data_IF_392328041206
#
_entry.id   IF_392328041206
#
_cell.length_a   1.000
_cell.length_b   1.000
_cell.length_c   1.000
_cell.angle_alpha   90.00
_cell.angle_beta   90.00
_cell.angle_gamma   90.00
#
_symmetry.space_group_name_H-M   'P 1'
#
loop_
_entity.id
_entity.type
_entity.pdbx_description
1 polymer ?
#
# COMPACT_ATOMS: atom_id res chain seq x y z
N UNK A 1 -5.04 42.89 31.52
CA UNK A 1 -6.60 42.77 30.36
C UNK A 1 -5.28 43.45 29.43
N UNK A 2 -4.51 43.24 28.56
CA UNK A 2 -3.67 44.20 27.74
C UNK A 2 -4.37 43.58 26.11
N UNK A 3 -4.21 44.64 25.39
CA UNK A 3 -5.39 45.27 24.56
C UNK A 3 -4.28 44.47 23.26
N UNK A 4 -4.98 44.05 22.48
CA UNK A 4 -4.32 43.12 21.26
C UNK A 4 -3.87 43.59 20.61
N UNK A 5 -3.95 45.46 20.01
CA UNK A 5 -3.39 46.10 19.08
C UNK A 5 -1.88 46.13 19.96
N UNK A 6 -1.47 46.43 21.87
CA UNK A 6 -0.53 46.47 22.17
C UNK A 6 0.69 45.67 22.20
N UNK A 7 -0.18 44.08 22.33
CA UNK A 7 0.89 43.12 21.91
C UNK A 7 1.24 43.01 20.34
N UNK A 8 0.22 43.42 19.38
CA UNK A 8 0.96 43.79 18.50
C UNK A 8 2.30 44.70 17.96
N UNK A 9 2.16 45.45 18.28
CA UNK A 9 3.14 46.59 19.19
C UNK A 9 4.65 46.21 19.44
N UNK A 10 4.12 45.28 20.18
CA UNK A 10 5.44 45.17 21.09
C UNK A 10 5.77 44.08 20.30
N UNK A 11 5.08 43.25 19.48
CA UNK A 11 6.00 41.66 18.60
C UNK A 11 6.34 42.68 17.49
N UNK A 12 6.21 43.68 17.45
CA UNK A 12 6.85 44.01 15.68
C UNK A 12 8.55 44.94 16.16
N UNK A 13 8.26 45.59 17.48
CA UNK A 13 9.08 46.21 18.12
C UNK A 13 10.32 45.22 18.50
N UNK A 14 9.78 44.05 18.88
CA UNK A 14 10.85 43.11 19.31
C UNK A 14 11.61 42.30 18.09
N UNK A 15 10.53 41.90 17.30
CA UNK A 15 11.31 41.74 15.70
C UNK A 15 12.17 42.81 14.83
N UNK A 16 12.30 43.89 15.03
CA UNK A 16 12.49 45.06 14.41
C UNK A 16 14.11 45.50 14.93
N UNK A 17 14.23 44.67 16.19
CA UNK A 17 15.26 44.93 16.85
C UNK A 17 16.74 43.62 17.01
N UNK A 18 16.26 42.62 16.19
CA UNK A 18 17.08 41.11 15.65
C UNK A 18 17.42 41.71 14.54
N UNK A 19 18.69 41.86 14.42
CA UNK A 19 19.62 41.86 12.82
C UNK A 19 19.52 40.40 12.44
N UNK A 20 18.82 40.33 11.37
CA UNK A 20 19.20 39.00 10.64
C UNK A 20 20.43 38.73 10.72
N UNK A 21 20.69 37.70 11.18
CA UNK A 21 22.11 36.55 11.12
C UNK A 21 22.63 36.73 9.78
N UNK A 22 23.69 37.68 9.55
CA UNK A 22 24.12 37.37 8.43
C UNK A 22 24.61 36.21 7.56
N UNK A 23 23.81 36.11 6.09
CA UNK A 23 24.15 34.47 5.91
C UNK A 23 25.60 34.47 5.57
N UNK A 24 26.22 33.19 6.36
CA UNK A 24 27.42 32.58 6.57
C UNK A 24 27.24 31.14 5.30
N UNK A 25 27.81 31.45 3.85
CA UNK A 25 27.78 30.44 3.25
C UNK A 25 26.91 30.79 2.21
N UNK A 26 27.30 30.06 0.80
CA UNK A 26 26.59 30.83 -0.57
C UNK A 26 25.36 29.61 -0.71
N UNK A 27 24.59 29.38 -1.75
CA UNK A 27 24.20 28.01 -2.23
C UNK A 27 24.54 26.70 -2.24
N UNK A 28 25.94 26.70 -2.70
CA UNK A 28 26.53 25.60 -2.39
C UNK A 28 26.40 24.90 -0.61
N UNK A 29 26.94 26.09 0.17
CA UNK A 29 26.52 25.87 1.78
C UNK A 29 25.02 25.15 1.99
N UNK A 30 24.33 26.00 1.74
CA UNK A 30 22.94 26.18 1.68
C UNK A 30 22.85 24.49 1.30
N UNK A 31 22.64 23.97 0.20
CA UNK A 31 22.36 22.71 -0.73
C UNK A 31 23.14 21.58 0.08
N UNK A 32 24.64 21.56 0.66
CA UNK A 32 25.15 20.87 1.27
C UNK A 32 24.62 20.75 3.05
N UNK A 33 24.42 21.97 3.41
CA UNK A 33 23.48 21.23 4.94
C UNK A 33 22.48 20.96 4.65
N UNK A 34 21.58 20.88 4.13
CA UNK A 34 20.31 20.45 3.45
C UNK A 34 20.30 18.98 2.99
N UNK A 35 21.58 18.53 2.05
CA UNK A 35 22.06 16.90 2.05
C UNK A 35 22.61 16.59 3.52
N UNK A 36 23.07 17.09 4.26
CA UNK A 36 23.47 16.44 5.77
C UNK A 36 22.07 16.42 6.57
N UNK A 37 20.91 17.71 6.43
CA UNK A 37 20.01 17.37 7.37
C UNK A 37 18.99 16.05 6.86
N UNK A 38 19.06 16.20 5.40
CA UNK A 38 18.04 14.71 5.27
C UNK A 38 18.93 13.48 4.97
N UNK A 39 20.02 13.26 5.03
CA UNK A 39 20.55 12.17 5.81
C UNK A 39 20.26 11.95 7.14
N UNK A 40 20.31 12.82 8.09
CA UNK A 40 19.94 12.74 9.12
C UNK A 40 18.94 12.53 9.59
N UNK A 41 17.97 13.00 8.71
CA UNK A 41 16.23 12.33 8.83
C UNK A 41 16.27 11.10 8.60
N UNK A 42 16.92 10.72 7.14
CA UNK A 42 16.50 9.55 6.72
C UNK A 42 17.23 8.04 7.86
N UNK A 43 18.66 8.81 8.37
CA UNK A 43 19.36 8.30 10.00
C UNK A 43 18.69 8.08 11.40
N UNK A 44 17.75 8.84 11.58
CA UNK A 44 17.17 9.54 12.93
C UNK A 44 15.41 8.68 12.88
N UNK A 45 15.08 8.55 11.74
CA UNK A 45 14.13 7.54 12.12
C UNK A 45 14.49 5.80 12.54
N UNK A 46 15.73 5.20 11.98
CA UNK A 46 16.23 4.41 12.37
C UNK A 46 17.23 4.04 13.72
N UNK A 47 17.40 5.00 14.51
CA UNK A 47 17.97 5.01 15.38
C UNK A 47 17.03 5.09 16.80
N UNK A 48 15.85 4.75 16.95
CA UNK A 48 15.17 4.50 18.11
C UNK A 48 14.70 3.14 18.69
N UNK A 49 15.88 2.47 17.51
CA UNK A 49 15.25 0.97 18.10
C UNK A 49 16.37 -0.07 18.31
N UNK A 50 17.55 1.25 19.06
CA UNK A 50 18.89 0.40 18.90
C UNK A 50 20.04 0.79 20.76
N UNK A 51 19.39 0.82 21.33
CA UNK A 51 19.60 0.25 22.48
C UNK A 51 19.13 -0.36 23.56
N UNK A 52 20.12 -1.41 23.86
CA UNK A 52 19.85 -2.82 24.59
C UNK A 52 19.39 -3.42 23.76
N UNK A 53 20.15 -4.63 23.37
CA UNK A 53 20.90 -5.54 24.38
C UNK A 53 22.27 -6.40 23.61
N UNK A 54 22.91 -5.71 24.48
CA UNK A 54 24.68 -7.17 24.25
C UNK A 54 24.23 -8.51 25.52
N UNK A 55 24.88 -9.60 24.94
CA UNK A 55 25.25 -10.76 24.88
C UNK A 55 24.15 -11.95 24.54
N UNK A 56 24.63 -13.08 23.80
CA UNK A 56 24.14 -14.28 23.21
C UNK A 56 24.97 -14.74 22.16
N UNK A 57 25.93 -15.43 22.50
CA UNK A 57 26.32 -16.38 21.20
C UNK A 57 25.27 -17.40 20.94
N UNK A 58 25.17 -17.81 20.14
CA UNK A 58 24.27 -19.17 19.62
C UNK A 58 24.90 -19.77 18.43
N UNK A 59 25.75 -20.55 18.25
CA UNK A 59 26.55 -21.35 17.26
C UNK A 59 25.57 -21.95 16.37
N UNK A 60 24.87 -21.89 14.81
CA UNK A 60 24.18 -22.89 13.97
C UNK A 60 25.15 -23.76 13.33
N UNK A 61 25.11 -24.67 13.21
CA UNK A 61 25.92 -25.78 12.54
C UNK A 61 25.66 -25.90 11.42
N UNK A 62 25.55 -25.57 10.03
CA UNK A 62 25.95 -25.68 8.88
C UNK A 62 26.14 -27.45 8.23
N UNK A 63 25.18 -28.19 8.64
CA UNK A 63 25.44 -29.00 7.53
C UNK A 63 24.45 -29.01 6.12
N UNK A 64 26.04 -28.57 5.10
CA UNK A 64 25.69 -29.30 3.96
C UNK A 64 25.24 -30.34 3.58
N UNK A 65 24.65 -30.47 2.47
CA UNK A 65 24.51 -31.84 1.71
C UNK A 65 24.15 -31.45 0.17
N UNK A 66 25.21 -32.15 -0.78
CA UNK A 66 25.14 -31.47 -1.89
C UNK A 66 25.36 -32.98 -2.88
N UNK A 67 23.90 -32.22 -4.07
CA UNK A 67 23.90 -33.12 -5.34
C UNK A 67 23.66 -34.66 -5.40
N UNK A 68 22.85 -35.45 -6.61
CA UNK A 68 22.50 -34.45 -7.59
C UNK A 68 21.40 -34.46 -8.39
N UNK A 69 20.92 -34.29 -9.95
CA UNK A 69 19.60 -34.28 -10.94
C UNK A 69 19.45 -35.53 -11.26
N UNK A 70 17.95 -35.57 -11.62
CA UNK A 70 17.67 -36.08 -12.55
C UNK A 70 15.98 -36.13 -13.09
N UNK A 71 15.54 -35.80 -14.24
CA UNK A 71 14.10 -35.53 -14.38
C UNK A 71 12.97 -36.81 -14.61
N UNK A 72 11.87 -36.15 -14.30
CA UNK A 72 11.00 -37.46 -15.00
C UNK A 72 9.40 -36.22 -14.82
N UNK A 73 8.37 -35.99 -16.41
CA UNK A 73 7.21 -35.29 -16.28
C UNK A 73 6.45 -36.93 -15.81
N UNK A 74 5.59 -36.19 -14.52
CA UNK A 74 4.42 -37.31 -14.36
C UNK A 74 3.36 -36.65 -14.68
N UNK A 75 2.81 -36.41 -15.58
CA UNK A 75 1.07 -36.20 -15.65
C UNK A 75 0.21 -37.11 -14.31
N UNK A 76 -0.49 -36.35 -13.54
CA UNK A 76 -1.64 -36.73 -12.65
C UNK A 76 -2.56 -36.29 -13.40
N UNK A 77 -3.48 -37.22 -13.50
CA UNK A 77 -4.97 -37.35 -13.70
C UNK A 77 -5.56 -37.44 -12.28
N UNK A 78 -6.52 -36.57 -12.10
CA UNK A 78 -7.00 -36.99 -11.14
C UNK A 78 -7.33 -36.64 -9.42
N UNK A 79 -7.91 -35.37 -9.57
CA UNK A 79 -9.41 -34.96 -8.48
C UNK A 79 -10.59 -34.55 -8.80
N UNK A 80 -11.73 -35.28 -8.19
CA UNK A 80 -12.83 -35.16 -8.33
C UNK A 80 -13.13 -33.94 -8.22
N UNK A 81 -13.44 -33.11 -8.68
CA UNK A 81 -14.22 -31.97 -8.51
C UNK A 81 -15.51 -31.52 -7.92
N UNK A 82 -15.10 -31.30 -6.53
CA UNK A 82 -16.36 -31.19 -5.48
C UNK A 82 -16.30 -29.43 -5.68
N UNK A 83 -17.37 -28.99 -6.04
CA UNK A 83 -17.80 -27.71 -6.87
C UNK A 83 -17.70 -26.37 -5.53
N UNK A 84 -16.45 -26.38 -5.54
CA UNK A 84 -15.90 -25.01 -4.62
C UNK A 84 -15.58 -24.15 -6.02
N UNK A 85 -16.48 -22.80 -5.99
CA UNK A 85 -16.24 -21.37 -6.81
C UNK A 85 -14.51 -21.41 -6.95
N UNK A 86 -14.03 -21.08 -7.86
CA UNK A 86 -12.91 -21.07 -7.48
C UNK A 86 -12.19 -19.71 -7.10
N UNK A 87 -11.20 -20.09 -6.33
CA UNK A 87 -11.15 -18.59 -5.58
C UNK A 87 -10.32 -17.69 -6.00
N UNK A 88 -9.65 -17.94 -7.14
CA UNK A 88 -8.62 -17.57 -7.96
C UNK A 88 -9.20 -16.82 -9.45
N UNK A 89 -8.57 -15.83 -9.30
CA UNK A 89 -8.45 -15.28 -10.73
C UNK A 89 -8.14 -15.40 -12.24
N UNK A 90 -8.82 -16.29 -13.18
CA UNK A 90 -8.33 -17.08 -13.96
C UNK A 90 -7.82 -15.98 -15.28
N UNK A 91 -6.53 -14.90 -14.81
CA UNK A 91 -5.65 -14.38 -15.93
C UNK A 91 -4.24 -14.95 -15.43
N UNK A 92 -3.86 -15.04 -16.22
CA UNK A 92 -2.01 -15.65 -16.48
C UNK A 92 -1.43 -14.89 -15.77
N UNK A 93 -0.39 -15.10 -15.12
CA UNK A 93 0.94 -14.18 -14.91
C UNK A 93 1.46 -13.53 -15.95
N UNK A 94 1.99 -12.21 -16.04
CA UNK A 94 2.53 -11.30 -17.00
C UNK A 94 3.87 -11.93 -17.18
N UNK A 95 4.13 -12.02 -18.60
CA UNK A 95 5.19 -11.94 -19.27
C UNK A 95 6.26 -11.54 -18.82
N UNK A 96 6.92 -11.89 -17.38
CA UNK A 96 8.09 -11.05 -16.96
C UNK A 96 9.23 -11.57 -15.96
N UNK A 97 10.03 -11.91 -16.17
CA UNK A 97 10.92 -12.28 -15.36
C UNK A 97 10.76 -12.13 -13.41
N UNK A 98 10.88 -13.17 -12.54
CA UNK A 98 10.46 -13.38 -11.45
C UNK A 98 11.72 -12.61 -10.82
N UNK A 99 11.86 -11.68 -9.69
CA UNK A 99 12.77 -11.16 -9.08
C UNK A 99 13.08 -11.83 -7.49
N UNK A 100 14.87 -11.84 -7.83
CA UNK A 100 15.03 -12.74 -6.73
C UNK A 100 14.67 -11.86 -5.34
N UNK A 101 14.53 -12.61 -4.19
CA UNK A 101 14.04 -11.60 -3.15
C UNK A 101 15.57 -11.30 -2.12
N UNK A 102 15.07 -9.83 -1.80
CA UNK A 102 16.46 -9.25 -1.07
C UNK A 102 16.19 -9.73 0.42
N UNK A 103 14.94 -9.67 0.47
CA UNK A 103 14.65 -9.63 2.01
C UNK A 103 13.05 -10.38 2.45
N UNK A 104 12.82 -11.05 3.72
CA UNK A 104 11.93 -11.86 3.71
C UNK A 104 10.55 -10.99 4.56
N UNK A 105 9.63 -10.80 4.43
CA UNK A 105 8.78 -9.61 5.46
C UNK A 105 8.50 -10.72 7.00
N UNK A 106 8.47 -10.17 8.01
CA UNK A 106 8.51 -11.02 9.24
C UNK A 106 7.55 -9.18 10.18
N UNK A 107 6.56 -9.63 11.17
CA UNK A 107 5.80 -8.69 11.62
C UNK A 107 6.90 -8.42 12.30
N UNK A 108 6.71 -6.60 12.28
CA UNK A 108 7.63 -6.12 13.43
C UNK A 108 7.57 -6.49 15.05
N UNK A 109 8.06 -6.64 16.01
CA UNK A 109 7.91 -6.84 17.33
C UNK A 109 7.33 -5.73 18.26
N UNK A 110 7.23 -5.00 17.75
CA UNK A 110 6.16 -4.04 18.02
C UNK A 110 4.74 -4.15 17.44
N UNK A 111 4.47 -5.36 16.63
CA UNK A 111 2.77 -4.96 16.27
C UNK A 111 3.06 -6.60 16.11
N UNK A 112 2.76 -7.34 17.03
CA UNK A 112 2.90 -8.99 16.99
C UNK A 112 1.21 -9.47 16.55
N UNK A 113 1.29 -10.52 15.64
CA UNK A 113 0.20 -11.26 15.04
C UNK A 113 -0.51 -11.49 16.34
N UNK A 114 -2.10 -11.72 16.13
CA UNK A 114 -3.13 -12.34 16.94
C UNK A 114 -2.27 -13.56 17.40
N UNK A 115 -2.94 -13.97 18.51
CA UNK A 115 -2.72 -15.79 18.68
C UNK A 115 -3.70 -16.55 17.86
N UNK A 116 -2.61 -17.15 16.69
CA UNK A 116 -3.26 -18.04 16.32
C UNK A 116 -3.71 -17.87 14.99
N UNK A 117 -2.75 -16.47 14.49
CA UNK A 117 -2.73 -15.65 13.15
C UNK A 117 -1.38 -16.16 12.55
N UNK A 118 -1.58 -17.30 11.27
CA UNK A 118 0.15 -17.66 10.75
C UNK A 118 0.45 -16.62 10.02
N UNK A 119 1.85 -16.63 10.41
CA UNK A 119 3.18 -15.66 10.14
C UNK A 119 3.99 -16.81 9.81
N UNK A 120 3.41 -17.09 8.26
CA UNK A 120 4.42 -17.61 6.93
C UNK A 120 4.98 -16.53 6.35
N UNK A 121 6.68 -16.73 6.64
CA UNK A 121 7.60 -15.67 6.01
C UNK A 121 7.24 -15.56 4.41
N UNK A 122 7.26 -14.46 4.28
CA UNK A 122 6.73 -13.90 2.52
C UNK A 122 7.93 -13.29 1.84
N UNK A 123 8.55 -13.63 1.47
CA UNK A 123 10.10 -13.12 0.16
C UNK A 123 9.22 -12.15 -0.38
N UNK A 124 10.45 -10.92 -0.15
CA UNK A 124 9.83 -9.66 -0.55
C UNK A 124 11.28 -9.21 -1.50
N UNK A 125 10.77 -8.40 -2.66
CA UNK A 125 11.52 -7.75 -3.43
C UNK A 125 11.76 -6.49 -3.46
N UNK A 126 13.18 -6.02 -3.66
CA UNK A 126 13.14 -4.43 -3.49
C UNK A 126 12.49 -3.64 -4.72
N UNK A 127 11.96 -2.54 -4.12
CA UNK A 127 11.25 -1.75 -5.13
C UNK A 127 11.83 -0.36 -5.76
N UNK A 128 12.34 -0.77 -7.25
CA UNK A 128 12.40 0.17 -7.94
C UNK A 128 12.45 1.89 -7.57
N UNK A 129 13.25 2.62 -7.34
CA UNK A 129 13.99 4.32 -6.92
C UNK A 129 12.24 4.73 -8.40
N UNK A 130 11.38 4.93 -7.44
CA UNK A 130 10.00 5.74 -8.15
C UNK A 130 10.19 7.23 -8.18
N UNK A 131 11.02 7.79 -7.91
CA UNK A 131 11.22 9.05 -7.60
C UNK A 131 11.08 10.14 -8.72
N UNK A 132 11.19 9.71 -10.05
CA UNK A 132 11.06 10.00 -11.32
C UNK A 132 9.89 9.84 -11.65
N UNK A 133 9.11 8.73 -11.63
CA UNK A 133 7.50 8.70 -11.41
C UNK A 133 6.38 9.51 -11.04
N UNK A 134 6.03 10.22 -12.03
CA UNK A 134 4.98 11.09 -11.68
C UNK A 134 3.33 9.92 -11.52
N UNK A 135 3.08 9.79 -10.62
CA UNK A 135 1.88 8.79 -9.82
C UNK A 135 1.41 9.99 -8.57
N UNK A 136 0.63 11.16 -9.31
CA UNK A 136 -0.13 11.82 -9.07
C UNK A 136 -1.21 11.04 -8.93
N UNK A 137 -1.85 11.96 -7.82
CA UNK A 137 -2.98 11.47 -6.55
C UNK A 137 -3.99 12.43 -7.73
N UNK A 138 -5.43 11.99 -7.82
CA UNK A 138 -6.25 12.56 -8.58
C UNK A 138 -7.52 12.06 -8.03
N UNK A 139 -7.74 13.73 -7.75
CA UNK A 139 -9.44 13.55 -6.91
C UNK A 139 -10.71 13.26 -7.47
N UNK A 140 -11.21 11.88 -7.30
CA UNK A 140 -12.71 11.96 -7.85
C UNK A 140 -13.75 12.80 -7.61
N UNK A 141 -14.65 12.97 -8.27
CA UNK A 141 -15.96 13.51 -8.44
C UNK A 141 -16.81 11.88 -7.30
N UNK A 142 -16.81 12.38 -5.75
CA UNK A 142 -17.34 11.65 -5.06
C UNK A 142 -18.79 11.07 -5.00
N UNK A 143 -19.49 11.58 -5.61
CA UNK A 143 -21.32 11.46 -6.31
C UNK A 143 -20.93 10.46 -7.38
N UNK A 144 -20.25 10.71 -8.44
CA UNK A 144 -20.32 9.78 -9.18
C UNK A 144 -19.53 8.50 -8.64
N UNK A 145 -18.72 8.96 -8.30
CA UNK A 145 -17.73 7.88 -7.61
C UNK A 145 -18.88 6.57 -6.63
N UNK A 146 -19.02 7.14 -5.72
CA UNK A 146 -20.06 6.57 -5.29
C UNK A 146 -21.00 5.89 -5.04
N UNK A 147 -21.93 6.08 -6.79
CA UNK A 147 -22.57 5.29 -7.17
C UNK A 147 -22.08 3.78 -7.89
N UNK A 148 -21.07 4.46 -8.70
CA UNK A 148 -20.70 3.20 -9.52
C UNK A 148 -19.85 2.15 -8.46
N UNK A 149 -19.15 2.51 -7.19
CA UNK A 149 -18.57 1.79 -6.71
C UNK A 149 -19.60 0.87 -5.73
N UNK A 150 -20.84 1.49 -5.39
CA UNK A 150 -21.45 0.53 -4.76
C UNK A 150 -22.31 -0.64 -5.34
N UNK A 151 -22.44 0.04 -7.04
CA UNK A 151 -23.33 -1.34 -7.56
C UNK A 151 -22.24 -2.09 -8.25
N UNK A 152 -20.84 -1.92 -8.38
CA UNK A 152 -20.30 -2.71 -8.64
C UNK A 152 -19.96 -3.73 -7.53
N UNK A 153 -19.28 -3.16 -6.03
CA UNK A 153 -19.58 -3.91 -5.31
C UNK A 153 -20.47 -4.75 -4.56
N UNK A 154 -21.96 -4.33 -4.45
CA UNK A 154 -22.90 -4.98 -4.61
C UNK A 154 -23.03 -6.13 -5.03
N UNK A 155 -22.44 -6.30 -7.04
CA UNK A 155 -22.93 -7.07 -7.70
C UNK A 155 -21.37 -8.66 -7.62
N UNK A 156 -20.08 -7.64 -6.56
CA UNK A 156 -19.18 -8.96 -6.53
C UNK A 156 -19.60 -9.78 -5.00
N UNK A 157 -20.13 -8.90 -4.27
CA UNK A 157 -19.41 -9.07 -3.04
C UNK A 157 -20.55 -10.29 -1.85
N UNK A 158 -21.19 -10.97 -3.53
CA UNK A 158 -22.01 -12.05 -2.66
C UNK A 158 -23.21 -11.38 -1.28
N UNK A 159 -23.38 -11.91 0.03
CA UNK A 159 -24.53 -11.57 0.52
C UNK A 159 -23.51 -10.68 1.80
N UNK A 160 -22.81 -10.21 1.41
CA UNK A 160 -21.87 -9.15 2.10
C UNK A 160 -22.67 -7.92 2.24
N UNK A 161 -22.60 -7.09 3.39
CA UNK A 161 -23.20 -5.73 3.38
C UNK A 161 -22.20 -5.07 2.77
N UNK A 162 -22.07 -4.11 2.14
CA UNK A 162 -21.57 -2.86 1.65
C UNK A 162 -21.82 -1.68 2.30
N UNK A 163 -20.73 -1.20 2.89
CA UNK A 163 -20.91 0.35 3.50
C UNK A 163 -21.07 1.34 2.53
N UNK A 164 -20.81 2.57 3.16
CA UNK A 164 -20.78 4.11 2.69
C UNK A 164 -19.22 4.38 2.15
N UNK A 165 -19.33 5.25 1.39
CA UNK A 165 -17.57 5.24 0.87
C UNK A 165 -17.44 6.51 1.33
N UNK A 166 -16.28 7.05 2.41
CA UNK A 166 -16.01 7.99 2.85
C UNK A 166 -14.33 8.11 2.02
N UNK A 167 -14.42 9.37 1.64
CA UNK A 167 -13.22 9.98 1.60
C UNK A 167 -12.31 10.41 2.63
N UNK A 168 -10.86 10.34 2.27
CA UNK A 168 -9.46 10.83 2.95
C UNK A 168 -9.23 11.46 2.38
N UNK A 169 -8.46 12.60 2.85
CA UNK A 169 -8.14 13.57 2.19
C UNK A 169 -6.41 13.45 3.08
N UNK A 170 -5.24 13.19 2.61
CA UNK A 170 -3.83 12.85 3.17
C UNK A 170 -3.07 14.38 2.65
N UNK A 171 -3.03 15.33 3.39
CA UNK A 171 -2.01 16.53 2.47
C UNK A 171 -0.98 16.37 2.23
N UNK A 172 -0.24 16.66 1.33
CA UNK A 172 0.84 16.69 1.20
C UNK A 172 2.31 17.59 1.84
N UNK A 173 3.14 16.91 2.53
CA UNK A 173 3.74 17.62 3.37
C UNK A 173 5.39 18.23 2.22
N UNK A 174 5.08 17.76 1.25
CA UNK A 174 6.48 18.01 0.10
C UNK A 174 5.97 18.98 -0.79
N UNK A 175 7.11 20.33 -0.78
CA UNK A 175 6.72 20.96 -1.89
C UNK A 175 6.52 20.73 -3.23
N UNK A 176 5.87 21.21 -4.21
CA UNK A 176 4.84 21.05 -5.21
C UNK A 176 4.64 19.64 -5.60
N UNK A 177 3.98 18.80 -4.49
CA UNK A 177 3.15 17.43 -4.77
C UNK A 177 2.19 17.58 -4.21
N UNK A 178 0.73 17.15 -4.92
CA UNK A 178 -0.24 17.53 -5.31
C UNK A 178 -1.23 16.56 -3.60
N UNK A 179 -1.67 16.97 -2.75
CA UNK A 179 -2.73 16.06 -1.89
C UNK A 179 -3.03 14.80 -2.44
N UNK A 180 -2.93 13.65 -1.53
CA UNK A 180 -3.61 12.54 -1.73
C UNK A 180 -4.88 12.18 -1.64
N UNK A 181 -5.87 11.30 -2.28
CA UNK A 181 -7.15 10.96 -1.65
C UNK A 181 -7.29 9.50 -2.14
N UNK A 182 -8.05 9.06 -0.86
CA UNK A 182 -8.14 7.71 -0.66
C UNK A 182 -9.53 7.84 -0.66
N UNK A 183 -10.07 6.82 -1.15
CA UNK A 183 -11.81 5.96 -0.54
C UNK A 183 -11.71 4.84 -0.12
N UNK A 184 -12.41 4.78 0.91
CA UNK A 184 -12.71 3.56 1.72
C UNK A 184 -14.17 2.71 2.02
N UNK A 185 -14.42 1.74 1.49
CA UNK A 185 -15.92 1.19 1.79
C UNK A 185 -15.56 -0.09 2.76
N UNK A 186 -16.27 -0.03 3.63
CA UNK A 186 -16.58 -1.18 4.61
C UNK A 186 -17.35 -2.22 3.49
N UNK A 187 -16.62 -3.91 3.66
CA UNK A 187 -17.55 -4.57 3.37
C UNK A 187 -17.32 -5.73 4.65
N UNK A 188 -18.81 -6.14 4.48
CA UNK A 188 -19.30 -7.27 6.10
C UNK A 188 -19.72 -8.26 5.63
N UNK A 189 -19.59 -9.27 6.12
CA UNK A 189 -20.24 -10.60 6.33
C UNK A 189 -20.08 -11.12 8.01
N UNK A 190 -20.51 -12.70 7.92
CA UNK A 190 -20.70 -13.05 9.17
C UNK A 190 -19.00 -13.61 9.36
N UNK A 191 -18.29 -13.22 8.84
CA UNK A 191 -17.04 -13.65 8.97
C UNK A 191 -16.13 -11.62 9.41
N UNK A 192 -16.59 -11.02 9.33
CA UNK A 192 -16.22 -9.28 10.21
C UNK A 192 -16.33 -8.58 8.66
N UNK A 193 -16.07 -6.85 9.44
CA UNK A 193 -15.96 -6.19 8.54
C UNK A 193 -14.24 -6.47 7.85
N UNK A 194 -14.10 -6.50 6.48
CA UNK A 194 -12.93 -5.62 5.46
C UNK A 194 -13.10 -4.63 5.22
N UNK A 195 -12.39 -4.28 4.00
CA UNK A 195 -12.30 -2.82 3.40
C UNK A 195 -12.09 -2.84 2.24
N UNK A 196 -12.66 -2.00 1.06
CA UNK A 196 -12.29 -1.60 -0.12
C UNK A 196 -11.28 -0.28 -0.08
N UNK A 197 -10.06 0.13 -0.73
CA UNK A 197 -9.75 1.30 -0.85
C UNK A 197 -9.08 1.32 -2.65
N UNK A 198 -9.88 2.58 -2.98
CA UNK A 198 -10.10 2.89 -3.82
C UNK A 198 -8.65 3.92 -3.77
N UNK A 199 -7.84 4.13 -4.64
CA UNK A 199 -6.99 5.80 -5.02
C UNK A 199 -6.93 5.52 -6.69
N UNK A 200 -7.14 6.99 -7.07
CA UNK A 200 -6.70 6.97 -8.44
C UNK A 200 -5.51 8.12 -8.82
N UNK A 201 -4.82 7.50 -9.61
CA UNK A 201 -3.71 8.60 -10.13
C UNK A 201 -3.44 8.73 -11.66
N UNK A 202 -2.90 9.04 -12.03
CA UNK A 202 -2.28 8.94 -13.89
C UNK A 202 -0.60 8.09 -13.81
N UNK A 203 -0.67 7.96 -15.08
CA UNK A 203 0.68 7.57 -15.30
C UNK A 203 0.95 8.14 -17.22
N UNK A 204 1.98 8.03 -17.46
CA UNK A 204 2.35 8.38 -18.65
C UNK A 204 3.01 7.28 -19.98
N UNK A 205 2.62 7.87 -21.30
CA UNK A 205 2.81 6.70 -22.17
C UNK A 205 1.53 5.33 -22.21
N UNK A 206 1.79 4.05 -22.86
CA UNK A 206 0.92 3.14 -23.50
C UNK A 206 0.44 2.25 -22.05
N UNK A 207 -0.81 1.83 -21.67
CA UNK A 207 -0.93 1.71 -20.60
C UNK A 207 -0.43 -0.03 -20.23
N UNK A 208 0.11 -1.22 -21.04
CA UNK A 208 1.00 -2.05 -21.19
C UNK A 208 2.03 -1.77 -20.83
N UNK A 209 3.11 -1.11 -21.23
CA UNK A 209 4.08 -0.53 -20.99
C UNK A 209 3.98 0.05 -19.45
N UNK A 210 3.20 1.10 -19.19
CA UNK A 210 3.26 1.55 -17.84
C UNK A 210 3.04 0.44 -16.70
N UNK A 211 1.85 -0.46 -17.29
CA UNK A 211 1.82 -1.52 -16.38
C UNK A 211 3.46 -2.90 -16.10
N UNK A 212 3.93 -2.68 -17.42
CA UNK A 212 5.34 -3.54 -16.98
C UNK A 212 6.18 -2.73 -15.92
N UNK A 213 6.70 -1.49 -16.14
CA UNK A 213 6.89 -0.52 -15.43
C UNK A 213 6.75 -0.90 -13.90
N UNK A 214 5.59 -0.93 -13.54
CA UNK A 214 4.91 -0.87 -12.55
C UNK A 214 4.50 -2.44 -11.70
N UNK A 215 5.02 -3.36 -12.66
CA UNK A 215 4.78 -4.54 -12.03
C UNK A 215 5.39 -4.96 -10.75
N UNK A 216 6.15 -4.71 -10.09
CA UNK A 216 6.82 -4.78 -9.07
C UNK A 216 7.71 -3.63 -7.81
N UNK A 217 6.06 -2.65 -7.87
CA UNK A 217 5.83 -1.90 -7.07
C UNK A 217 5.27 -1.97 -5.65
N UNK A 218 4.77 -3.23 -5.59
CA UNK A 218 4.19 -3.64 -4.55
C UNK A 218 5.03 -5.00 -3.11
N UNK A 219 6.34 -4.94 -3.89
CA UNK A 219 7.33 -5.52 -2.62
C UNK A 219 7.53 -6.70 -3.49
N UNK A 220 6.71 -7.43 -4.64
CA UNK A 220 6.12 -8.80 -4.97
C UNK A 220 7.58 -9.31 -5.97
N UNK A 221 7.96 -10.16 -5.98
CA UNK A 221 8.94 -10.90 -6.53
C UNK A 221 8.55 -12.24 -8.15
N UNK A 222 7.07 -12.05 -7.18
CA UNK A 222 6.35 -12.65 -8.96
C UNK A 222 5.73 -11.95 -9.62
N UNK A 223 5.88 -12.03 -11.06
CA UNK A 223 4.76 -10.89 -11.73
C UNK A 223 3.46 -10.88 -11.10
N UNK A 224 2.56 -9.65 -11.53
CA UNK A 224 1.08 -9.86 -11.24
C UNK A 224 0.20 -10.80 -12.37
N UNK A 225 -0.73 -11.11 -11.84
CA UNK A 225 -1.60 -11.86 -12.79
C UNK A 225 -1.97 -10.67 -13.72
N UNK A 226 -2.27 -10.98 -14.58
CA UNK A 226 -2.70 -9.61 -15.82
C UNK A 226 -4.05 -9.70 -16.72
N UNK A 227 -4.35 -9.01 -17.04
CA UNK A 227 -5.99 -8.94 -18.18
C UNK A 227 -5.89 -7.26 -18.85
N UNK A 228 -5.91 -8.11 -20.35
CA UNK A 228 -5.98 -6.84 -21.34
C UNK A 228 -7.01 -6.76 -21.71
N UNK A 229 -7.67 -5.85 -21.91
CA UNK A 229 -8.91 -5.53 -22.18
C UNK A 229 -9.05 -5.17 -23.99
N UNK A 230 -10.24 -5.39 -24.96
CA UNK A 230 -10.00 -5.08 -26.28
C UNK A 230 -9.77 -3.20 -26.75
N UNK A 231 -10.14 -2.39 -25.71
CA UNK A 231 -9.75 -1.24 -25.68
C UNK A 231 -8.24 -0.70 -25.19
N UNK A 232 -7.75 -1.36 -24.80
CA UNK A 232 -6.38 -1.28 -24.16
C UNK A 232 -6.24 -1.17 -22.80
N UNK A 233 -7.52 -1.58 -21.99
CA UNK A 233 -7.03 -1.24 -20.50
C UNK A 233 -6.16 -2.49 -19.98
N UNK A 234 -5.49 -2.46 -19.30
CA UNK A 234 -4.57 -3.31 -18.51
C UNK A 234 -5.29 -3.24 -17.02
N UNK A 235 -5.48 -4.42 -16.25
CA UNK A 235 -5.60 -5.34 -15.04
C UNK A 235 -4.86 -5.86 -14.94
N UNK A 236 -3.73 -5.24 -14.02
CA UNK A 236 -3.38 -6.38 -12.86
C UNK A 236 -3.32 -6.62 -11.44
N UNK A 237 -3.61 -7.80 -11.09
CA UNK A 237 -4.05 -8.28 -9.87
C UNK A 237 -2.95 -8.55 -9.08
N UNK A 238 -2.14 -8.38 -8.61
CA UNK A 238 -0.86 -9.07 -7.38
C UNK A 238 -1.22 -9.98 -6.29
N UNK A 239 -0.45 -11.11 -5.88
CA UNK A 239 -0.66 -11.81 -4.37
C UNK A 239 -1.12 -11.06 -3.41
N UNK A 240 -2.04 -11.54 -2.57
CA UNK A 240 -1.77 -11.44 -0.98
C UNK A 240 -0.69 -11.37 -0.26
N UNK A 241 -0.51 -10.02 0.46
CA UNK A 241 0.85 -9.51 1.23
C UNK A 241 0.51 -9.14 2.33
N UNK A 242 1.24 -9.49 3.47
CA UNK A 242 1.40 -9.75 4.63
C UNK A 242 1.74 -7.66 5.01
N UNK A 243 0.77 -7.02 5.73
CA UNK A 243 1.58 -6.21 6.47
C UNK A 243 1.34 -5.61 7.93
N UNK A 244 2.31 -5.02 8.55
CA UNK A 244 2.01 -4.11 9.93
C UNK A 244 1.15 -3.39 9.56
N UNK A 245 -0.06 -3.18 10.96
CA UNK A 245 -0.09 -4.13 12.18
C UNK A 245 -0.61 -5.37 11.76
N UNK A 246 -0.41 -6.20 13.09
CA UNK A 246 -1.52 -7.43 12.97
C UNK A 246 -1.25 -8.71 12.23
N UNK A 247 -0.05 -8.69 11.58
CA UNK A 247 -0.14 -9.31 10.10
C UNK A 247 -1.48 -9.34 9.00
N UNK A 248 -1.74 -7.93 9.00
CA UNK A 248 -2.78 -7.91 8.37
C UNK A 248 -2.47 -8.07 6.49
N UNK A 249 -3.88 -8.48 6.00
CA UNK A 249 -4.00 -9.21 5.04
C UNK A 249 -3.91 -8.01 3.62
N UNK A 250 -3.53 -8.05 2.40
CA UNK A 250 -3.88 -6.70 1.66
C UNK A 250 -3.67 -7.50 0.35
N UNK A 251 -4.43 -6.79 -0.87
CA UNK A 251 -4.48 -8.20 -2.18
C UNK A 251 -5.07 -6.60 -3.12
N UNK A 252 -4.25 -6.37 -3.66
CA UNK A 252 -4.19 -5.13 -4.77
C UNK A 252 -4.72 -5.03 -6.46
N UNK A 253 -5.41 -4.84 -6.44
CA UNK A 253 -5.67 -4.47 -8.42
C UNK A 253 -5.12 -3.42 -8.78
N UNK A 254 -4.15 -3.08 -9.76
CA UNK A 254 -4.58 -1.85 -10.55
C UNK A 254 -5.00 -2.11 -11.63
N UNK A 255 -5.05 -0.81 -12.20
CA UNK A 255 -6.17 -0.40 -13.57
C UNK A 255 -4.85 0.34 -14.23
N UNK A 256 -4.90 0.42 -15.81
CA UNK A 256 -4.21 1.19 -16.57
C UNK A 256 -5.09 1.39 -17.52
N UNK A 257 -5.80 2.93 -17.81
CA UNK A 257 -6.69 2.97 -18.44
C UNK A 257 -6.04 3.77 -19.82
N UNK A 258 -6.53 3.45 -21.12
CA UNK A 258 -5.91 4.01 -22.67
C UNK A 258 -5.86 6.13 -22.06
N UNK A 259 -6.58 6.06 -21.33
CA UNK A 259 -6.34 7.99 -21.35
C UNK A 259 -5.72 8.47 -20.17
N UNK A 260 -4.39 7.81 -19.93
CA UNK A 260 -3.46 7.58 -18.79
C UNK A 260 -3.93 7.85 -17.69
N UNK A 261 -5.50 7.65 -17.49
CA UNK A 261 -5.55 7.21 -15.79
C UNK A 261 -5.31 5.85 -14.70
N UNK A 262 -5.08 5.90 -13.53
CA UNK A 262 -4.35 4.57 -13.44
C UNK A 262 -5.72 4.57 -11.95
N UNK A 263 -6.16 3.53 -11.90
CA UNK A 263 -6.96 3.03 -10.08
C UNK A 263 -6.54 1.97 -9.84
N UNK A 264 -6.06 2.23 -8.39
CA UNK A 264 -5.59 1.16 -7.45
C UNK A 264 -6.93 1.09 -6.67
N UNK A 265 -7.19 -0.54 -6.89
CA UNK A 265 -7.86 -0.64 -5.90
C UNK A 265 -7.15 -2.24 -4.86
N UNK A 266 -7.67 -1.88 -3.38
CA UNK A 266 -6.86 -2.55 -2.37
C UNK A 266 -7.67 -3.28 -1.45
N UNK A 267 -8.19 -4.36 -1.49
CA UNK A 267 -9.04 -5.09 -0.45
C UNK A 267 -8.35 -5.64 0.46
N UNK A 268 -8.84 -5.52 2.12
CA UNK A 268 -7.95 -5.17 3.33
C UNK A 268 -8.65 -6.36 4.27
N UNK A 269 -8.04 -7.11 5.13
CA UNK A 269 -8.89 -8.08 6.07
C UNK A 269 -9.35 -7.16 7.08
N UNK A 270 -9.84 -5.99 7.02
CA UNK A 270 -9.35 -4.82 8.16
C UNK A 270 -10.68 -3.68 7.69
N UNK A 271 -11.27 -3.00 8.64
CA UNK A 271 -12.10 -2.09 7.97
C UNK A 271 -12.57 -1.00 9.03
N UNK A 272 -13.36 0.00 9.16
CA UNK A 272 -13.56 1.34 10.19
C UNK A 272 -13.64 0.31 11.93
N UNK A 273 -14.16 -0.51 11.85
CA UNK A 273 -14.64 -1.06 12.97
C UNK A 273 -13.47 -0.82 14.20
N UNK A 274 -12.36 -1.36 13.49
CA UNK A 274 -10.68 -1.35 13.89
C UNK A 274 -10.03 -0.40 14.23
N UNK A 275 -10.49 0.59 13.94
CA UNK A 275 -9.80 1.50 14.03
C UNK A 275 -10.67 2.52 15.53
N UNK A 276 -9.66 2.97 16.11
CA UNK A 276 -9.76 3.68 17.63
C UNK A 276 -9.46 5.32 16.78
N UNK A 277 -10.19 6.55 17.25
CA UNK A 277 -10.05 7.73 17.21
C UNK A 277 -8.66 8.47 17.87
N UNK A 278 -7.40 8.80 16.96
CA UNK A 278 -6.62 9.32 17.54
C UNK A 278 -6.58 10.88 17.95
N UNK A 279 -6.38 10.75 19.18
CA UNK A 279 -6.44 12.49 19.78
C UNK A 279 -5.60 13.37 19.84
N UNK A 280 -4.45 12.80 19.46
CA UNK A 280 -2.98 13.42 19.03
C UNK A 280 -2.98 14.09 17.71
N UNK A 281 -3.44 13.18 16.80
CA UNK A 281 -3.84 13.59 15.22
C UNK A 281 -4.96 12.79 14.75
N UNK A 282 -6.10 13.72 15.12
CA UNK A 282 -7.64 13.15 14.78
C UNK A 282 -7.77 12.92 13.06
N UNK A 283 -6.46 13.02 12.30
CA UNK A 283 -6.65 12.86 10.53
C UNK A 283 -5.84 11.12 10.78
N UNK A 284 -4.94 10.92 11.39
CA UNK A 284 -4.81 9.45 11.42
C UNK A 284 -5.05 8.70 12.36
N UNK A 285 -6.39 8.08 12.36
CA UNK A 285 -6.51 7.36 13.17
C UNK A 285 -5.38 5.74 13.91
N UNK A 286 -5.45 5.09 15.36
CA UNK A 286 -5.06 4.17 15.62
C UNK A 286 -5.21 3.04 15.33
N UNK A 287 -5.22 1.96 14.27
CA UNK A 287 -5.20 0.90 14.19
C UNK A 287 -5.20 -0.08 15.62
N UNK A 288 -6.20 -0.74 15.91
CA UNK A 288 -6.59 -1.09 17.70
C UNK A 288 -7.10 -2.87 17.01
N UNK A 289 -7.79 -2.93 16.30
CA UNK A 289 -8.26 -4.26 15.42
C UNK A 289 -7.67 -4.84 14.66
N UNK A 290 -7.20 -6.63 14.98
CA UNK A 290 -6.49 -6.94 13.96
C UNK A 290 -7.16 -7.26 12.75
N UNK A 291 -8.46 -7.12 12.89
CA UNK A 291 -9.40 -7.62 11.65
C UNK A 291 -9.86 -8.89 10.93
N UNK A 292 -10.87 -9.32 10.71
CA UNK A 292 -11.31 -10.60 10.00
C UNK A 292 -9.82 -11.67 9.52
N UNK A 293 -9.98 -12.54 9.56
CA UNK A 293 -8.92 -13.79 9.36
C UNK A 293 -8.42 -13.89 7.52
N UNK A 294 -9.48 -13.38 6.76
CA UNK A 294 -9.11 -13.34 5.57
C UNK A 294 -9.52 -12.35 5.18
N UNK A 295 -9.38 -11.82 3.89
CA UNK A 295 -9.58 -10.71 2.95
C UNK A 295 -11.64 -10.86 2.73
N UNK A 296 -12.19 -9.46 2.62
CA UNK A 296 -13.64 -9.65 2.58
C UNK A 296 -14.09 -9.59 0.90
N UNK A 297 -13.09 -10.14 -0.14
CA UNK A 297 -13.28 -10.57 -1.67
C UNK A 297 -12.52 -11.16 -1.59
N UNK A 298 -12.58 -11.95 -2.61
CA UNK A 298 -11.65 -13.30 -3.08
C UNK A 298 -10.80 -12.55 -4.22
N UNK A 299 -9.67 -12.86 -4.27
CA UNK A 299 -8.90 -12.59 -5.98
C UNK A 299 -10.09 -12.61 -6.92
N UNK A 300 -10.91 -13.37 -7.37
CA UNK A 300 -11.81 -13.38 -8.82
C UNK A 300 -12.92 -12.00 -8.17
N UNK A 301 -13.29 -11.96 -6.83
CA UNK A 301 -14.22 -10.71 -6.90
C UNK A 301 -13.91 -9.63 -6.83
N UNK A 302 -11.87 -9.81 -6.73
CA UNK A 302 -11.63 -8.09 -6.78
C UNK A 302 -11.06 -8.24 -8.59
N UNK A 303 -10.87 -9.21 -9.27
CA UNK A 303 -11.00 -9.05 -10.76
C UNK A 303 -12.29 -8.37 -11.11
N UNK A 304 -13.36 -8.96 -10.63
CA UNK A 304 -14.40 -8.78 -11.05
C UNK A 304 -15.19 -7.30 -10.86
N UNK A 305 -14.50 -7.11 -10.16
CA UNK A 305 -14.96 -5.81 -9.27
C UNK A 305 -13.99 -4.82 -10.03
N UNK A 306 -13.26 -5.16 -10.78
CA UNK A 306 -12.21 -4.12 -11.30
C UNK A 306 -12.61 -3.95 -12.58
N UNK A 307 -13.42 -5.21 -13.25
CA UNK A 307 -13.81 -5.32 -14.66
C UNK A 307 -15.42 -4.38 -14.64
N UNK A 308 -16.25 -4.56 -13.54
CA UNK A 308 -16.85 -3.39 -13.51
C UNK A 308 -16.93 -1.96 -13.39
N UNK A 309 -15.60 -1.66 -12.75
CA UNK A 309 -15.38 -0.15 -12.84
C UNK A 309 -14.64 0.35 -13.99
N UNK A 310 -14.66 -0.61 -15.23
CA UNK A 310 -13.77 0.43 -16.47
C UNK A 310 -15.31 -0.29 -17.52
N UNK A 311 -16.18 -0.94 -17.15
CA UNK A 311 -17.50 -1.21 -18.27
C UNK A 311 -18.51 -0.24 -18.15
#
# INVERSE_FOLDING_TARGET
>A
MWDEDDLGAALRAELAQRTPPRPRGGLADAVARGRRRRRRQQFGAALAAAAAVVAGVATVVVSAGALPSDGQNVAATGTTSTGMSPTEAPWPRADLPAHSPHTTWTPAPTAPPPAGRPTEPVPRCEIPDLTDRDLDSVRADLSALQQQVWQALAAVADDATVGLLGETKLPSTRPNTGHTFTYDVDVSDTGGTGSVRFSFGRFTGDPLTAADDQAYDMYNCQAPKRHVLADGTVLQIYDVAPSDPFASLNQTLRIYLPDGQLYSLSVRNFGSPDFATNREDPGHPHRVGAGRPTLPLTERQLAELGLAMVG
#
